data_IF_240930371879
#
_entry.id   IF_240930371879
#
_cell.length_a   1.000
_cell.length_b   1.000
_cell.length_c   1.000
_cell.angle_alpha   90.00
_cell.angle_beta   90.00
_cell.angle_gamma   90.00
#
_symmetry.space_group_name_H-M   'P 1'
#
loop_
_entity.id
_entity.type
_entity.pdbx_description
1 polymer ?
#
# COMPACT_ATOMS: atom_id res chain seq x y z
N UNK A 1 24.83 12.55 7.84
CA UNK A 1 24.94 11.23 7.35
C UNK A 1 24.76 11.71 5.69
N UNK A 2 26.18 11.23 5.21
CA UNK A 2 26.40 11.58 3.40
C UNK A 2 25.40 10.34 2.61
N UNK A 3 24.13 10.53 2.55
CA UNK A 3 23.50 9.56 1.88
C UNK A 3 23.48 10.73 0.29
N UNK A 4 24.89 10.35 -0.61
CA UNK A 4 24.80 10.54 -1.52
C UNK A 4 23.72 9.18 -2.60
N UNK A 5 22.24 10.12 -3.14
CA UNK A 5 22.18 8.89 -3.80
C UNK A 5 22.35 7.78 -4.95
N UNK A 6 22.71 6.89 -4.98
CA UNK A 6 23.21 5.90 -6.15
C UNK A 6 22.31 6.33 -7.53
N UNK A 7 23.10 5.99 -8.89
CA UNK A 7 22.32 6.07 -10.05
C UNK A 7 21.23 4.81 -9.93
N UNK A 8 21.99 3.68 -9.30
CA UNK A 8 20.68 2.37 -9.17
C UNK A 8 19.32 2.54 -8.39
N UNK A 9 20.12 3.56 -7.31
CA UNK A 9 18.48 3.49 -6.35
C UNK A 9 17.26 4.84 -7.20
N UNK A 10 17.48 5.57 -8.24
CA UNK A 10 16.80 6.32 -8.36
C UNK A 10 16.04 5.80 -10.01
N UNK A 11 16.69 4.10 -10.35
CA UNK A 11 16.27 3.12 -11.58
C UNK A 11 15.31 2.37 -10.76
N UNK A 12 15.90 2.11 -9.37
CA UNK A 12 15.07 1.29 -8.77
C UNK A 12 14.08 2.06 -8.78
N UNK A 13 13.32 3.14 -7.72
CA UNK A 13 12.44 3.76 -7.41
C UNK A 13 11.57 4.05 -8.29
N UNK A 14 12.38 4.54 -9.56
CA UNK A 14 11.70 4.88 -10.95
C UNK A 14 10.83 3.66 -11.79
N UNK A 15 11.65 2.55 -11.45
CA UNK A 15 11.13 1.12 -12.22
C UNK A 15 9.46 0.67 -11.39
N UNK A 16 10.11 0.89 -10.07
CA UNK A 16 8.44 1.03 -8.71
C UNK A 16 7.36 1.31 -9.03
N UNK A 17 7.39 2.80 -9.33
CA UNK A 17 6.52 3.86 -9.57
C UNK A 17 5.71 3.66 -11.01
N UNK A 18 6.85 2.86 -11.90
CA UNK A 18 5.86 3.02 -13.11
C UNK A 18 5.47 1.35 -13.43
N UNK A 19 5.74 0.70 -12.70
CA UNK A 19 4.86 -0.56 -12.96
C UNK A 19 3.54 -0.56 -12.25
N UNK A 20 3.57 0.02 -10.75
CA UNK A 20 2.54 0.55 -9.97
C UNK A 20 1.25 1.17 -10.76
N UNK A 21 2.31 2.44 -11.48
CA UNK A 21 1.00 3.45 -11.82
C UNK A 21 0.25 2.45 -13.41
N UNK A 22 1.35 1.79 -13.55
CA UNK A 22 0.70 0.97 -15.26
C UNK A 22 -0.57 -0.19 -14.76
N UNK A 23 -0.56 -0.59 -13.81
CA UNK A 23 -1.71 -1.43 -12.84
C UNK A 23 -2.18 -0.41 -12.50
N UNK A 24 -2.01 0.76 -11.82
CA UNK A 24 -2.96 1.54 -11.67
C UNK A 24 -3.91 1.88 -12.64
N UNK A 25 -3.19 2.37 -14.00
CA UNK A 25 -4.07 3.06 -14.95
C UNK A 25 -5.00 2.00 -15.72
N UNK A 26 -4.98 0.54 -15.26
CA UNK A 26 -5.27 -0.39 -16.20
C UNK A 26 -6.35 -0.34 -15.27
N UNK A 27 -6.64 -0.37 -13.93
CA UNK A 27 -8.25 -0.43 -12.98
C UNK A 27 -7.62 -1.87 -12.03
N UNK A 28 -6.50 -2.41 -12.21
CA UNK A 28 -5.93 -3.67 -11.49
C UNK A 28 -5.97 -3.77 -10.24
N UNK A 29 -5.64 -2.07 -9.72
CA UNK A 29 -4.93 -2.47 -7.84
C UNK A 29 -6.47 -2.27 -7.43
N UNK A 30 -7.77 -1.65 -8.09
CA UNK A 30 -9.06 -1.98 -7.25
C UNK A 30 -9.27 -3.36 -7.32
N UNK A 31 -9.33 -4.37 -7.93
CA UNK A 31 -9.92 -5.54 -7.96
C UNK A 31 -8.70 -6.59 -7.32
N UNK A 32 -7.35 -6.29 -6.71
CA UNK A 32 -6.59 -6.80 -6.15
C UNK A 32 -6.32 -7.53 -5.05
N UNK A 33 -6.42 -8.68 -5.06
CA UNK A 33 -6.96 -9.50 -3.38
C UNK A 33 -8.79 -9.78 -3.09
N UNK A 34 -9.43 -9.01 -4.20
CA UNK A 34 -10.57 -10.06 -3.78
C UNK A 34 -10.69 -11.14 -4.47
N UNK A 35 -12.18 -11.81 -4.98
CA UNK A 35 -12.72 -12.65 -5.58
C UNK A 35 -12.55 -11.74 -7.31
N UNK A 36 -12.76 -10.80 -7.43
CA UNK A 36 -12.57 -9.92 -8.87
C UNK A 36 -10.73 -9.94 -9.51
N UNK A 37 -10.56 -10.31 -8.66
CA UNK A 37 -8.44 -10.38 -8.87
C UNK A 37 -8.56 -11.71 -10.30
N UNK A 38 -8.67 -11.13 -11.32
CA UNK A 38 -8.31 -12.01 -12.17
C UNK A 38 -6.86 -11.82 -13.11
N UNK A 39 -6.28 -11.10 -12.66
CA UNK A 39 -4.76 -10.62 -13.19
C UNK A 39 -3.46 -10.71 -12.77
N UNK A 40 -3.62 -10.88 -11.20
CA UNK A 40 -2.06 -11.24 -10.02
C UNK A 40 -1.63 -12.50 -10.52
N UNK A 41 -0.96 -12.47 -10.35
CA UNK A 41 -0.27 -14.29 -10.34
C UNK A 41 -0.17 -14.94 -9.06
N UNK A 42 -1.09 -14.11 -8.15
CA UNK A 42 -1.22 -14.90 -6.79
C UNK A 42 -2.89 -15.33 -7.26
N UNK A 43 -4.00 -14.82 -8.26
CA UNK A 43 -5.17 -15.21 -8.16
C UNK A 43 -5.27 -16.32 -8.91
N UNK A 44 -4.06 -16.64 -10.00
CA UNK A 44 -4.21 -17.93 -10.37
C UNK A 44 -4.02 -18.96 -9.99
N UNK A 45 -3.31 -19.14 -8.08
CA UNK A 45 -3.54 -19.90 -7.21
C UNK A 45 -4.57 -19.74 -6.38
N UNK A 46 -4.99 -18.94 -5.86
CA UNK A 46 -6.27 -18.49 -5.02
C UNK A 46 -7.70 -18.62 -5.95
N UNK A 47 -8.54 -19.46 -5.29
CA UNK A 47 -9.72 -19.96 -6.04
C UNK A 47 -10.67 -18.58 -5.47
N UNK A 48 -11.55 -18.07 -6.44
CA UNK A 48 -12.35 -17.06 -6.14
C UNK A 48 -13.32 -17.07 -5.21
N UNK A 49 -14.04 -18.01 -4.80
CA UNK A 49 -14.92 -19.14 -4.11
C UNK A 49 -14.53 -18.58 -2.56
N UNK A 50 -12.99 -18.54 -2.59
CA UNK A 50 -12.22 -18.63 -0.79
C UNK A 50 -12.32 -17.07 -0.62
N UNK A 51 -12.46 -16.10 -1.63
CA UNK A 51 -12.20 -14.52 -1.07
C UNK A 51 -13.74 -13.54 -1.22
N UNK A 52 -14.06 -12.75 -0.13
CA UNK A 52 -14.87 -12.12 -0.18
C UNK A 52 -14.66 -11.06 -1.68
N UNK A 53 -15.97 -10.50 -2.56
CA UNK A 53 -15.86 -10.09 -3.55
C UNK A 53 -15.28 -7.93 -3.18
N UNK A 54 -15.23 -7.33 -4.01
CA UNK A 54 -15.05 -6.18 -3.93
C UNK A 54 -16.43 -5.76 -3.77
N UNK A 55 -16.26 -4.70 -2.62
CA UNK A 55 -17.80 -3.98 -1.91
C UNK A 55 -17.98 -3.48 -3.51
N UNK A 56 -19.54 -3.09 -3.06
CA UNK A 56 -20.25 -2.43 -4.10
C UNK A 56 -19.47 -0.72 -4.14
N UNK A 57 -19.13 -0.30 -5.30
CA UNK A 57 -18.51 1.11 -5.06
C UNK A 57 -19.79 2.20 -5.44
N UNK A 58 -21.11 2.21 -4.66
CA UNK A 58 -21.95 3.33 -4.73
C UNK A 58 -21.36 4.56 -3.25
N UNK A 59 -20.31 4.27 -3.05
CA UNK A 59 -19.26 5.76 -1.98
C UNK A 59 -18.19 4.92 -2.39
N UNK A 60 -17.94 5.35 -3.60
CA UNK A 60 -16.57 5.34 -3.89
C UNK A 60 -15.23 5.85 -3.49
N UNK A 61 -15.61 6.87 -2.39
CA UNK A 61 -14.55 7.61 -1.44
C UNK A 61 -15.26 7.69 -0.43
N UNK A 62 -14.66 7.67 0.86
CA UNK A 62 -15.30 7.95 2.17
C UNK A 62 -14.41 8.91 3.05
N UNK A 63 -14.73 9.41 4.35
CA UNK A 63 -13.86 10.00 4.94
C UNK A 63 -12.96 9.28 5.72
N UNK A 64 -12.10 8.94 5.80
CA UNK A 64 -10.85 8.68 6.33
C UNK A 64 -9.81 9.13 6.72
N UNK A 65 -9.50 8.84 7.92
CA UNK A 65 -7.67 9.36 8.73
C UNK A 65 -7.07 8.33 9.26
N UNK A 66 -5.76 8.62 8.96
CA UNK A 66 -4.46 7.91 8.69
C UNK A 66 -4.33 7.87 10.51
N UNK A 67 -5.09 8.35 11.08
CA UNK A 67 -4.16 9.18 12.40
C UNK A 67 -5.60 8.04 13.78
N UNK A 68 -6.70 7.53 13.31
CA UNK A 68 -7.17 7.01 14.38
C UNK A 68 -7.05 5.77 15.50
N UNK A 69 -5.57 5.67 16.02
CA UNK A 69 -4.81 5.67 16.56
C UNK A 69 -5.15 5.29 17.85
N UNK A 70 -4.94 4.28 18.61
CA UNK A 70 -5.32 4.07 19.84
C UNK A 70 -5.39 5.57 21.26
N UNK A 71 -4.10 6.01 21.22
CA UNK A 71 -4.17 7.81 21.22
C UNK A 71 -5.55 8.53 21.00
N UNK A 72 -5.98 8.59 20.28
CA UNK A 72 -7.51 9.47 19.67
C UNK A 72 -8.35 9.23 19.66
N UNK A 73 -8.71 7.46 20.75
CA UNK A 73 -10.05 7.18 21.00
C UNK A 73 -10.03 7.75 22.71
N UNK A 74 -10.99 8.89 22.83
CA UNK A 74 -11.23 9.30 24.09
C UNK A 74 -12.70 8.12 24.74
N UNK A 75 -12.13 7.81 25.76
CA UNK A 75 -13.20 6.54 26.56
C UNK A 75 -14.04 7.23 27.67
N UNK A 76 -15.24 6.66 28.19
CA UNK A 76 -15.82 7.21 29.10
C UNK A 76 -14.72 6.54 30.70
N UNK A 77 -15.66 6.50 31.82
CA UNK A 77 -15.13 5.72 33.05
C UNK A 77 -15.35 4.37 32.70
N UNK A 78 -16.52 3.81 32.02
CA UNK A 78 -17.38 2.85 31.49
C UNK A 78 -16.50 1.92 30.59
N UNK A 79 -15.06 2.72 29.95
CA UNK A 79 -14.24 2.09 28.69
C UNK A 79 -15.44 2.67 27.25
N UNK A 80 -16.85 3.41 27.24
CA UNK A 80 -17.37 3.38 26.23
C UNK A 80 -16.73 4.93 25.21
N UNK A 81 -16.70 4.71 24.20
CA UNK A 81 -16.68 5.40 23.22
C UNK A 81 -16.60 6.94 23.32
N UNK A 82 -16.05 7.84 23.92
CA UNK A 82 -16.75 9.49 24.08
C UNK A 82 -16.46 10.36 22.69
N UNK A 83 -15.28 10.62 22.45
CA UNK A 83 -14.68 11.18 21.07
C UNK A 83 -14.07 10.53 20.28
N UNK A 84 -13.85 10.66 19.42
CA UNK A 84 -12.93 10.26 18.45
C UNK A 84 -12.01 12.09 18.37
N UNK A 85 -10.78 12.38 18.49
CA UNK A 85 -9.93 13.68 18.25
C UNK A 85 -9.19 13.35 17.22
N UNK A 86 -8.22 14.62 16.74
CA UNK A 86 -7.26 14.65 16.21
C UNK A 86 -7.54 14.65 14.92
N UNK A 87 -8.40 15.47 14.30
CA UNK A 87 -8.74 14.96 12.82
C UNK A 87 -7.90 15.64 11.41
N UNK A 88 -6.88 16.37 11.81
CA UNK A 88 -5.60 16.89 11.11
C UNK A 88 -5.07 16.12 9.91
N UNK A 89 -5.87 14.90 9.83
CA UNK A 89 -5.22 13.81 8.78
C UNK A 89 -5.70 13.25 8.26
N UNK A 90 -7.22 13.34 8.29
CA UNK A 90 -8.79 13.17 7.65
C UNK A 90 -8.99 13.79 6.71
N UNK A 91 -9.03 13.07 5.14
CA UNK A 91 -9.42 13.02 3.39
C UNK A 91 -10.11 12.78 3.00
N UNK A 92 -10.50 12.48 1.63
CA UNK A 92 -12.07 11.43 1.20
C UNK A 92 -10.54 10.29 0.38
N UNK A 93 -10.77 8.86 1.31
CA UNK A 93 -10.20 7.74 1.11
C UNK A 93 -10.82 6.97 0.23
N UNK A 94 -10.64 5.86 -0.63
CA UNK A 94 -10.76 5.23 -1.08
C UNK A 94 -12.18 3.66 0.35
N UNK A 95 -13.21 3.17 -0.01
CA UNK A 95 -13.47 2.93 1.21
C UNK A 95 -12.97 1.40 1.32
N UNK A 96 -11.65 1.20 -0.03
CA UNK A 96 -11.05 -0.51 0.38
C UNK A 96 -10.25 0.17 1.69
N UNK A 97 -9.69 1.14 2.24
CA UNK A 97 -8.71 1.45 3.84
C UNK A 97 -9.45 0.74 4.52
N UNK A 98 -10.59 1.31 4.84
CA UNK A 98 -11.26 0.59 5.76
C UNK A 98 -11.33 -1.04 6.19
N UNK A 99 -11.14 -1.83 5.41
CA UNK A 99 -11.28 -2.82 4.95
C UNK A 99 -10.31 -4.18 5.49
N UNK A 100 -8.76 -3.06 5.91
CA UNK A 100 -7.55 -3.54 6.25
C UNK A 100 -7.52 -3.30 7.93
N UNK A 101 -7.07 -4.67 8.50
CA UNK A 101 -6.54 -4.25 10.18
C UNK A 101 -5.92 -2.89 10.05
N UNK A 102 -5.92 -2.30 11.68
CA UNK A 102 -5.34 -1.27 12.14
C UNK A 102 -4.21 -0.97 11.63
N UNK A 103 -2.92 -0.37 10.65
CA UNK A 103 -1.86 -0.34 10.88
C UNK A 103 -0.85 -0.08 11.84
N UNK A 104 -1.43 0.97 13.08
CA UNK A 104 -0.84 1.06 14.46
C UNK A 104 -1.09 0.06 15.48
N UNK A 105 -1.68 -1.10 15.22
CA UNK A 105 -2.05 -2.34 16.05
C UNK A 105 -0.77 -2.52 16.85
N UNK A 106 0.59 -2.42 16.38
CA UNK A 106 1.73 -2.57 17.05
C UNK A 106 2.38 -1.24 18.06
N UNK A 107 1.25 -0.24 17.51
CA UNK A 107 1.83 1.10 18.04
C UNK A 107 2.89 1.86 17.52
N UNK A 108 3.98 0.99 16.62
CA UNK A 108 5.26 1.37 16.06
C UNK A 108 4.94 0.92 14.81
N UNK A 109 5.49 2.18 13.65
CA UNK A 109 5.67 1.83 12.31
C UNK A 109 6.01 0.57 11.55
N UNK A 110 6.07 0.16 10.59
CA UNK A 110 6.96 -1.44 10.20
C UNK A 110 8.22 -0.92 9.75
N UNK A 111 8.65 0.33 9.47
CA UNK A 111 9.57 0.86 8.94
C UNK A 111 10.66 1.29 10.44
N UNK A 112 10.30 1.57 11.46
CA UNK A 112 11.02 1.70 12.42
C UNK A 112 11.25 0.73 13.64
N UNK A 113 10.42 -0.51 13.49
CA UNK A 113 10.63 -1.65 13.99
C UNK A 113 12.57 -2.36 13.92
N UNK A 114 12.43 -2.38 15.13
CA UNK A 114 14.25 -2.95 14.99
C UNK A 114 14.66 -4.01 14.27
N UNK A 115 13.88 -4.70 14.03
CA UNK A 115 14.35 -5.93 13.79
C UNK A 115 14.00 -6.18 11.93
N UNK A 116 13.58 -4.67 11.71
CA UNK A 116 13.05 -4.75 10.28
C UNK A 116 11.95 -4.81 10.33
N UNK A 117 11.14 -4.52 8.56
CA UNK A 117 9.79 -5.08 8.59
C UNK A 117 9.12 -6.30 8.51
N UNK A 118 10.49 -7.71 8.54
CA UNK A 118 9.90 -8.78 8.31
C UNK A 118 9.50 -9.00 10.25
N UNK A 119 10.31 -8.60 10.80
CA UNK A 119 10.24 -8.94 12.30
C UNK A 119 8.92 -8.23 12.55
N UNK A 120 8.81 -7.41 11.97
CA UNK A 120 7.50 -6.04 12.47
C UNK A 120 6.07 -7.05 12.08
N UNK A 121 5.97 -7.64 10.65
CA UNK A 121 4.83 -8.60 10.21
C UNK A 121 5.10 -9.98 11.20
N UNK A 122 5.96 -10.37 11.76
CA UNK A 122 5.54 -11.62 12.61
C UNK A 122 5.51 -10.96 13.63
N UNK A 123 5.41 -9.92 14.45
CA UNK A 123 4.50 -9.49 15.28
C UNK A 123 3.31 -9.00 15.18
N UNK A 124 3.37 -8.37 14.47
CA UNK A 124 1.80 -8.44 13.60
C UNK A 124 0.90 -9.52 13.14
N UNK A 125 1.12 -10.31 12.71
CA UNK A 125 0.87 -11.84 12.61
C UNK A 125 -0.05 -12.25 13.73
N UNK A 126 0.99 -12.30 14.98
CA UNK A 126 0.46 -12.43 16.18
C UNK A 126 -0.83 -11.91 16.72
N UNK A 127 -0.65 -10.70 16.67
CA UNK A 127 -1.51 -9.86 17.33
C UNK A 127 -2.94 -9.59 16.29
N UNK A 128 -2.44 -9.86 15.20
CA UNK A 128 -4.09 -9.69 13.99
C UNK A 128 -4.85 -10.71 14.64
N UNK A 129 -4.39 -11.97 15.25
CA UNK A 129 -5.57 -13.12 15.48
C UNK A 129 -6.06 -12.64 16.95
N UNK A 130 -5.85 -11.35 17.59
CA UNK A 130 -6.05 -11.01 18.69
C UNK A 130 -7.24 -10.20 18.28
N UNK A 131 -7.13 -9.46 17.31
CA UNK A 131 -7.75 -7.73 16.82
C UNK A 131 -9.01 -8.98 15.85
N UNK A 132 -8.78 -9.99 15.18
CA UNK A 132 -9.97 -10.48 14.52
C UNK A 132 -10.97 -11.20 15.53
N UNK A 133 -10.59 -11.97 16.49
CA UNK A 133 -11.05 -12.45 17.66
C UNK A 133 -12.09 -11.28 18.48
N UNK A 134 -11.68 -9.85 18.65
CA UNK A 134 -12.56 -9.44 19.29
C UNK A 134 -13.54 -8.61 18.08
N UNK A 135 -12.67 -8.11 16.95
CA UNK A 135 -13.57 -7.86 15.84
C UNK A 135 -15.19 -9.14 15.51
N UNK A 136 -14.90 -10.73 15.54
CA UNK A 136 -15.55 -11.42 15.06
C UNK A 136 -16.80 -11.47 16.23
N UNK A 137 -16.30 -10.84 17.86
CA UNK A 137 -17.22 -10.62 18.96
C UNK A 137 -18.33 -9.52 18.51
N UNK A 138 -17.49 -8.44 18.45
CA UNK A 138 -18.33 -7.10 18.51
C UNK A 138 -19.17 -7.05 17.11
N UNK A 139 -18.69 -7.61 16.00
CA UNK A 139 -19.96 -7.87 14.51
C UNK A 139 -21.11 -9.26 15.32
N UNK A 140 -20.70 -9.99 16.45
CA UNK A 140 -22.08 -10.78 16.69
C UNK A 140 -22.73 -10.24 17.43
N UNK A 141 -22.40 -9.15 18.53
CA UNK A 141 -23.19 -8.24 19.26
C UNK A 141 -23.59 -7.02 18.55
N UNK A 142 -23.69 -6.97 17.08
CA UNK A 142 -24.30 -6.29 16.55
C UNK A 142 -25.84 -6.80 15.80
N UNK A 143 -27.04 -5.84 15.85
CA UNK A 143 -27.90 -6.51 15.40
C UNK A 143 -28.02 -6.08 13.80
N UNK A 144 -27.44 -5.37 13.44
CA UNK A 144 -27.79 -4.81 12.16
C UNK A 144 -26.46 -5.34 11.08
N UNK A 145 -26.99 -5.35 9.79
CA UNK A 145 -25.51 -5.74 8.79
C UNK A 145 -24.92 -4.29 8.37
N UNK A 146 -23.43 -5.25 8.53
CA UNK A 146 -22.81 -4.00 8.17
C UNK A 146 -23.06 -3.23 6.28
N UNK A 147 -23.43 -3.81 5.82
CA UNK A 147 -24.11 -3.51 4.62
C UNK A 147 -23.04 -4.23 3.72
N UNK A 148 -21.76 -5.09 4.06
CA UNK A 148 -20.80 -5.34 3.82
C UNK A 148 -21.06 -7.13 2.97
N UNK A 149 -20.89 -7.19 1.85
CA UNK A 149 -20.86 -8.98 1.25
C UNK A 149 -20.64 -9.79 2.47
N UNK A 150 -19.76 -9.46 3.29
CA UNK A 150 -18.88 -9.83 4.44
C UNK A 150 -18.92 -9.41 5.59
N UNK A 151 -18.50 -10.56 6.61
CA UNK A 151 -17.86 -9.69 8.08
C UNK A 151 -16.72 -9.11 8.06
N UNK A 152 -16.43 -7.52 8.62
CA UNK A 152 -15.71 -6.51 7.95
C UNK A 152 -13.99 -7.47 8.91
N UNK A 153 -14.09 -8.68 9.69
CA UNK A 153 -13.34 -9.29 10.35
C UNK A 153 -13.13 -10.06 9.08
N UNK A 154 -13.61 -11.10 8.06
CA UNK A 154 -13.01 -11.51 6.82
C UNK A 154 -12.77 -11.17 6.06
N UNK A 155 -13.02 -9.33 5.71
CA UNK A 155 -11.98 -8.62 4.99
C UNK A 155 -10.76 -8.22 5.28
N UNK A 156 -10.70 -7.92 6.48
CA UNK A 156 -9.83 -7.75 7.62
C UNK A 156 -8.51 -9.10 7.43
N UNK A 157 -8.92 -9.85 7.58
CA UNK A 157 -8.38 -11.10 7.42
C UNK A 157 -7.39 -11.58 5.77
N UNK A 158 -8.55 -11.31 4.85
CA UNK A 158 -8.14 -11.44 3.62
C UNK A 158 -7.16 -10.74 3.22
N UNK A 159 -7.27 -9.58 3.72
CA UNK A 159 -6.43 -8.16 3.33
C UNK A 159 -4.91 -8.55 3.45
N UNK A 160 -5.04 -9.11 5.02
CA UNK A 160 -3.61 -9.47 5.33
C UNK A 160 -2.99 -10.55 4.65
N UNK A 161 -3.80 -11.48 4.33
CA UNK A 161 -3.05 -12.97 3.79
C UNK A 161 -2.93 -12.56 2.17
N UNK A 162 -4.02 -11.91 1.16
CA UNK A 162 -3.94 -11.41 -0.01
C UNK A 162 -2.64 -9.62 -0.37
N UNK A 163 -2.46 -9.34 0.81
CA UNK A 163 -1.27 -8.44 0.49
C UNK A 163 -2.45 -7.07 0.43
N UNK A 164 -3.49 -7.15 0.26
CA UNK A 164 -4.31 -5.53 0.36
C UNK A 164 -4.04 -4.79 1.07
N UNK A 165 -3.55 -4.99 2.42
CA UNK A 165 -3.12 -4.51 3.53
C UNK A 165 -1.76 -3.08 2.75
N UNK A 166 -0.88 -4.50 2.78
CA UNK A 166 0.60 -3.77 2.12
C UNK A 166 0.46 -2.50 0.98
N UNK A 167 -0.64 -2.86 -0.10
CA UNK A 167 -1.03 -2.18 -1.13
C UNK A 167 -1.52 -0.71 -0.59
N UNK A 168 -2.51 -1.03 0.26
CA UNK A 168 -3.33 0.37 0.70
C UNK A 168 -2.12 1.45 2.09
N UNK A 169 -1.30 -0.28 2.57
CA UNK A 169 -0.33 0.75 3.42
C UNK A 169 0.74 1.67 2.47
N UNK A 170 1.38 1.18 1.43
CA UNK A 170 2.01 1.43 0.23
C UNK A 170 1.54 2.77 -0.50
N UNK A 171 0.11 2.99 -0.40
CA UNK A 171 -0.62 4.26 -1.16
C UNK A 171 -0.42 5.28 -0.01
N UNK A 172 -0.43 4.82 0.95
CA UNK A 172 -0.88 6.41 2.43
C UNK A 172 0.69 6.62 2.44
N UNK A 173 2.12 6.21 2.38
CA UNK A 173 3.45 6.04 3.15
C UNK A 173 4.17 5.85 1.90
N UNK A 174 4.52 7.39 1.31
CA UNK A 174 5.65 7.11 -0.03
C UNK A 174 7.03 6.61 0.37
N UNK A 175 7.07 6.82 1.52
CA UNK A 175 8.68 6.78 1.63
C UNK A 175 9.21 5.23 2.44
N UNK A 176 8.09 4.73 2.60
CA UNK A 176 8.68 2.91 2.89
C UNK A 176 7.48 2.12 1.65
N UNK A 177 7.33 2.47 0.55
CA UNK A 177 6.47 2.11 -0.65
C UNK A 177 7.53 1.41 -1.14
N UNK A 178 8.69 1.77 -1.72
CA UNK A 178 9.57 0.66 -2.50
C UNK A 178 9.43 -0.71 -1.66
N UNK A 179 10.01 -0.49 -0.54
CA UNK A 179 10.63 -2.17 0.90
C UNK A 179 9.41 -2.34 0.60
N UNK A 180 7.96 -1.95 0.61
CA UNK A 180 6.96 -2.73 1.06
C UNK A 180 6.53 -3.21 -0.50
N UNK A 181 6.85 -2.75 -1.58
CA UNK A 181 6.28 -3.49 -3.05
C UNK A 181 7.28 -4.30 -2.93
N UNK A 182 8.51 -4.21 -2.86
CA UNK A 182 9.78 -5.25 -3.16
C UNK A 182 9.33 -6.85 -2.39
N UNK A 183 8.79 -6.51 -1.01
CA UNK A 183 8.94 -7.47 -0.52
C UNK A 183 7.14 -8.12 -0.24
N UNK A 184 6.56 -7.39 -0.09
CA UNK A 184 4.92 -8.19 -0.17
C UNK A 184 4.29 -8.20 -1.68
N UNK A 185 4.51 -7.25 -2.21
CA UNK A 185 3.36 -7.12 -3.53
C UNK A 185 4.34 -7.89 -5.26
N UNK A 186 5.73 -7.36 -5.38
CA UNK A 186 5.77 -7.19 -6.68
C UNK A 186 5.89 -9.02 -7.10
N UNK A 187 5.99 -10.47 -5.77
CA UNK A 187 5.67 -11.43 -6.74
C UNK A 187 3.91 -11.94 -6.52
N UNK A 188 3.20 -10.99 -5.71
CA UNK A 188 2.08 -11.65 -5.82
C UNK A 188 1.01 -10.87 -7.27
N UNK A 189 1.82 -9.64 -7.22
CA UNK A 189 1.72 -9.41 -9.20
C UNK A 189 2.10 -9.50 -10.07
N UNK A 190 3.52 -10.22 -10.19
CA UNK A 190 3.85 -10.82 -11.03
C UNK A 190 5.11 -12.19 -11.16
N UNK A 191 4.67 -12.65 -10.18
CA UNK A 191 4.83 -13.92 -10.11
C UNK A 191 6.47 -14.18 -9.52
N UNK A 192 6.85 -15.34 -8.74
CA UNK A 192 8.06 -15.88 -8.68
C UNK A 192 8.96 -15.10 -9.31
N UNK A 193 10.38 -14.24 -8.61
CA UNK A 193 11.64 -14.06 -8.71
C UNK A 193 12.09 -15.09 -8.81
N UNK A 194 13.66 -14.83 -9.97
CA UNK A 194 14.72 -16.05 -9.74
C UNK A 194 15.43 -15.56 -7.93
N UNK A 195 15.24 -16.80 -7.59
CA UNK A 195 16.26 -16.85 -6.08
C UNK A 195 17.71 -16.12 -5.72
N UNK A 196 18.07 -15.46 -4.83
CA UNK A 196 19.46 -14.89 -4.60
C UNK A 196 19.54 -13.79 -5.05
N UNK A 197 18.57 -13.15 -6.12
CA UNK A 197 19.08 -11.66 -6.54
C UNK A 197 18.60 -10.44 -5.38
N UNK A 198 19.47 -10.20 -5.51
CA UNK A 198 20.29 -8.83 -4.26
C UNK A 198 18.96 -7.45 -3.91
N UNK A 199 19.02 -6.65 -2.97
CA UNK A 199 17.45 -6.30 -2.94
C UNK A 199 17.77 -4.67 -4.12
N UNK A 200 19.17 -4.62 -4.44
CA UNK A 200 19.11 -3.17 -5.48
C UNK A 200 19.30 -4.04 -6.65
N UNK A 201 18.72 -5.06 -6.94
CA UNK A 201 18.90 -6.20 -8.21
C UNK A 201 17.16 -6.15 -8.32
N UNK A 202 16.25 -6.08 -7.37
CA UNK A 202 15.35 -6.43 -7.89
C UNK A 202 14.56 -5.98 -8.68
N UNK A 203 14.33 -5.03 -9.30
CA UNK A 203 14.37 -3.99 -10.45
C UNK A 203 14.42 -4.42 -11.72
N UNK A 204 15.73 -5.25 -11.78
CA UNK A 204 15.87 -5.66 -12.93
C UNK A 204 15.30 -6.94 -13.35
N UNK A 205 14.79 -7.86 -12.25
CA UNK A 205 14.05 -8.73 -12.18
C UNK A 205 12.46 -8.71 -13.23
N UNK A 206 12.22 -7.16 -13.11
CA UNK A 206 10.71 -6.71 -13.76
C UNK A 206 11.04 -5.91 -14.87
N UNK A 207 12.10 -4.75 -15.26
CA UNK A 207 12.49 -4.20 -16.73
C UNK A 207 11.77 -4.42 -17.77
N UNK A 208 11.67 -5.90 -18.24
CA UNK A 208 10.91 -6.63 -19.23
C UNK A 208 9.14 -6.45 -19.68
N UNK A 209 9.20 -6.06 -18.16
CA UNK A 209 7.85 -5.82 -18.34
C UNK A 209 7.28 -4.26 -18.75
N UNK A 210 7.61 -3.08 -18.43
CA UNK A 210 7.52 -1.82 -19.24
C UNK A 210 7.67 -2.31 -20.59
N UNK A 211 6.72 -0.78 -21.15
CA UNK A 211 6.96 -0.77 -22.17
C UNK A 211 8.30 0.25 -22.35
N UNK A 212 8.23 -0.16 -24.01
CA UNK A 212 9.43 1.00 -24.65
C UNK A 212 10.01 2.22 -24.49
N UNK A 213 8.61 2.78 -24.50
CA UNK A 213 8.18 4.40 -24.23
C UNK A 213 8.47 4.31 -22.48
N UNK A 214 8.49 3.52 -21.79
CA UNK A 214 8.51 3.45 -20.39
C UNK A 214 9.85 3.14 -19.95
N UNK A 215 10.58 2.57 -20.33
CA UNK A 215 11.95 2.22 -20.30
C UNK A 215 13.16 3.62 -20.73
N UNK A 216 12.35 3.85 -22.40
CA UNK A 216 13.27 5.04 -22.77
C UNK A 216 13.00 6.73 -22.03
N UNK A 217 11.69 6.60 -21.52
CA UNK A 217 11.95 7.93 -20.28
C UNK A 217 12.82 7.70 -18.79
N UNK A 218 12.84 6.50 -18.99
CA UNK A 218 13.76 6.47 -16.99
C UNK A 218 14.78 6.63 -17.30
N UNK A 219 15.83 6.83 -18.28
CA UNK A 219 17.21 7.60 -18.66
C UNK A 219 16.96 9.13 -18.30
N UNK A 220 16.77 9.68 -19.04
CA UNK A 220 16.45 11.34 -18.39
C UNK A 220 15.82 11.52 -17.26
N UNK A 221 14.42 10.67 -16.89
CA UNK A 221 14.31 10.98 -15.32
C UNK A 221 15.51 10.36 -14.14
N UNK A 222 16.09 9.96 -14.39
CA UNK A 222 17.22 9.22 -13.30
C UNK A 222 18.34 10.09 -13.63
N UNK A 223 18.93 10.55 -14.57
CA UNK A 223 19.81 11.93 -15.11
C UNK A 223 19.67 13.25 -14.49
N UNK A 224 17.78 13.11 -14.41
CA UNK A 224 17.63 14.92 -13.94
C UNK A 224 17.76 14.59 -12.56
N UNK A 225 17.54 13.63 -11.87
CA UNK A 225 17.52 12.97 -10.73
C UNK A 225 19.17 12.96 -9.58
N UNK A 226 19.53 12.30 -10.70
CA UNK A 226 21.19 13.15 -10.06
C UNK A 226 21.70 14.12 -10.24
N UNK A 227 21.76 14.93 -11.25
CA UNK A 227 21.94 16.49 -11.12
C UNK A 227 20.94 17.21 -9.78
N UNK A 228 19.93 16.67 -9.83
CA UNK A 228 19.28 17.43 -8.28
C UNK A 228 19.56 17.05 -7.23
N UNK A 229 20.24 15.52 -7.06
CA UNK A 229 20.77 15.37 -5.97
C UNK A 229 22.37 16.30 -5.52
N UNK A 230 22.83 16.77 -6.91
CA UNK A 230 24.11 16.74 -6.33
C UNK A 230 23.81 18.87 -5.80
N UNK A 231 22.95 19.16 -6.93
CA UNK A 231 22.29 20.47 -6.04
C UNK A 231 21.69 20.63 -4.88
N UNK A 232 20.61 20.10 -4.52
CA UNK A 232 20.56 19.49 -3.32
C UNK A 232 19.58 20.96 -2.58
N UNK A 233 18.69 21.34 -3.72
CA UNK A 233 17.25 22.52 -3.24
C UNK A 233 16.48 21.99 -3.05
N UNK A 234 15.40 22.33 -2.58
CA UNK A 234 14.09 22.50 -2.94
C UNK A 234 13.42 23.42 -3.80
N UNK A 235 13.14 22.73 -5.26
CA UNK A 235 12.78 23.57 -6.14
C UNK A 235 11.33 23.39 -6.19
N UNK A 236 10.42 25.08 -6.29
CA UNK A 236 8.87 24.98 -6.64
C UNK A 236 9.15 25.28 -7.51
N UNK A 237 8.01 24.33 -8.23
CA UNK A 237 7.43 23.79 -9.85
C UNK A 237 6.20 24.82 -10.11
N UNK A 238 6.58 25.77 -10.97
CA UNK A 238 5.16 26.28 -11.71
C UNK A 238 4.84 25.32 -11.80
N UNK A 239 2.91 25.43 -11.18
CA UNK A 239 1.99 24.23 -12.10
C UNK A 239 1.84 23.71 -13.08
N UNK A 240 2.48 24.53 -14.08
CA UNK A 240 2.50 24.05 -15.89
C UNK A 240 3.64 22.88 -15.72
N UNK A 241 4.90 23.60 -15.23
CA UNK A 241 6.13 22.44 -15.25
C UNK A 241 6.02 21.09 -14.39
N UNK A 242 5.27 21.40 -13.33
CA UNK A 242 5.05 20.14 -12.74
C UNK A 242 3.95 19.22 -12.92
N UNK A 243 3.04 19.53 -14.06
CA UNK A 243 1.72 19.00 -15.01
C UNK A 243 2.50 18.20 -16.32
N UNK A 244 3.89 19.22 -16.51
CA UNK A 244 4.56 18.46 -17.92
C UNK A 244 5.57 17.41 -17.37
N UNK A 245 5.94 17.71 -15.67
CA UNK A 245 7.02 17.07 -15.36
C UNK A 245 6.10 15.16 -15.07
N UNK A 246 5.19 15.44 -14.73
CA UNK A 246 4.46 14.52 -14.36
C UNK A 246 4.08 13.72 -15.52
N UNK A 247 3.73 14.04 -16.63
CA UNK A 247 3.40 13.59 -17.66
C UNK A 247 4.85 12.72 -18.39
N UNK A 248 5.47 13.44 -18.34
CA UNK A 248 7.04 13.06 -18.78
C UNK A 248 7.43 11.42 -17.46
N UNK A 249 7.07 11.27 -16.38
CA UNK A 249 7.30 10.23 -16.16
C UNK A 249 6.19 9.25 -16.13
N UNK A 250 4.88 9.96 -16.48
CA UNK A 250 3.45 8.73 -16.56
C UNK A 250 3.21 8.42 -17.70
N UNK A 251 4.35 8.58 -18.87
CA UNK A 251 3.91 8.51 -19.99
C UNK A 251 2.66 8.63 -20.86
N UNK A 252 2.21 9.96 -20.60
CA UNK A 252 1.09 10.13 -21.04
C UNK A 252 0.74 11.53 -21.61
#
# INVERSE_FOLDING_TARGET
>A
METCFRREEWEWEGSTRALQFGLAKQGRLSSFGFADDNWSAQSFNIPPSTLSPAPAGSHSFRLWSDDFRAGNILLTEEDEIAALVDWEYTYAGPTQFALDPPWWLLLELPEMWSSGIDGWKEAYDTRLETWLSAMEGAEADMEDSSGLPAPLSTYMRESWETGRFFLNYGARKSWAFDTVYWKFLDERFFGRRRNGVAQDDLWRTRVHLLSVEERAAMEPFVERKMAESEERRIVDWEPVEARQLFRELLFD
#
